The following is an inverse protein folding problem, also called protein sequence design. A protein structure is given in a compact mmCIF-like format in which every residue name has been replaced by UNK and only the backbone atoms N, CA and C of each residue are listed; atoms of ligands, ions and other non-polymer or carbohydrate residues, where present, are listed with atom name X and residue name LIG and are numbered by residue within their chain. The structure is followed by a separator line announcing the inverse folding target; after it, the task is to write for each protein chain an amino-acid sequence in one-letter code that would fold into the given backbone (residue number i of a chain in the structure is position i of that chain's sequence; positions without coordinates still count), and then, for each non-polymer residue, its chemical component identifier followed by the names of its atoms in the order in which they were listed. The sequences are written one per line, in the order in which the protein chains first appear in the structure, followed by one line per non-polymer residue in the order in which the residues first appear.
data_IF_313843705771
#
_entry.id   IF_313843705771
#
_cell.length_a   1.000
_cell.length_b   1.000
_cell.length_c   1.000
_cell.angle_alpha   90.00
_cell.angle_beta   90.00
_cell.angle_gamma   90.00
#
_symmetry.space_group_name_H-M   'P 1'
#
loop_
_entity.id
_entity.type
_entity.pdbx_description
1 polymer ?
#
# COMPACT_ATOMS: atom_id res chain seq x y z
N UNK A 1 -26.89 -0.98 -20.12
CA UNK A 1 -25.91 -2.24 -19.41
C UNK A 1 -26.80 -1.75 -17.89
N UNK A 2 -27.48 -2.54 -17.10
CA UNK A 2 -27.76 -2.31 -15.59
C UNK A 2 -26.48 -2.67 -14.84
N UNK A 3 -26.27 -1.41 -14.03
CA UNK A 3 -25.21 -1.53 -13.14
C UNK A 3 -24.87 -2.43 -12.21
N UNK A 4 -23.74 -3.34 -12.59
CA UNK A 4 -23.30 -4.42 -11.80
C UNK A 4 -23.03 -4.10 -10.34
N UNK A 5 -23.84 -5.22 -9.54
CA UNK A 5 -23.67 -5.15 -8.21
C UNK A 5 -21.97 -4.86 -7.65
N UNK A 6 -22.24 -4.04 -7.05
CA UNK A 6 -20.40 -3.99 -6.42
C UNK A 6 -20.65 -3.77 -5.19
N UNK A 7 -19.68 -4.49 -4.54
CA UNK A 7 -19.22 -4.95 -2.90
C UNK A 7 -19.25 -3.19 -2.61
N UNK A 8 -19.40 -3.04 -1.23
CA UNK A 8 -18.90 -1.69 -0.73
C UNK A 8 -18.02 -1.85 0.07
N UNK A 9 -17.35 -0.96 -0.33
CA UNK A 9 -15.80 -0.69 -0.16
C UNK A 9 -15.11 0.14 0.90
N UNK A 10 -14.82 -0.16 2.37
CA UNK A 10 -14.71 0.91 3.51
C UNK A 10 -12.58 0.67 3.36
N UNK A 11 -12.59 2.36 4.57
CA UNK A 11 -11.30 2.25 4.86
C UNK A 11 -11.19 1.76 6.14
N UNK A 12 -10.47 0.76 6.53
CA UNK A 12 -10.88 -0.10 7.34
C UNK A 12 -9.01 0.49 8.79
N UNK A 13 -8.27 1.35 7.80
CA UNK A 13 -6.98 1.48 8.68
C UNK A 13 -6.03 2.82 7.93
N UNK A 14 -5.50 3.52 8.63
CA UNK A 14 -4.48 4.42 7.95
C UNK A 14 -3.69 4.34 8.67
N UNK A 15 -1.95 4.50 7.64
CA UNK A 15 -0.51 4.61 7.94
C UNK A 15 -0.05 5.27 7.37
N UNK A 16 1.19 6.87 8.01
CA UNK A 16 1.98 7.16 7.02
C UNK A 16 2.89 7.76 7.64
N UNK A 17 3.84 8.03 7.23
CA UNK A 17 5.24 8.21 7.94
C UNK A 17 5.58 10.00 8.12
N UNK A 18 6.29 10.18 8.79
CA UNK A 18 6.29 12.31 8.61
C UNK A 18 7.13 12.06 7.97
N UNK A 19 6.38 13.44 6.83
CA UNK A 19 7.15 13.49 5.42
C UNK A 19 8.78 14.86 6.10
N UNK A 20 9.50 14.30 5.93
CA UNK A 20 11.26 15.37 6.10
C UNK A 20 11.32 15.70 4.60
N UNK A 21 12.43 16.66 5.18
CA UNK A 21 13.17 17.44 4.00
C UNK A 21 14.21 16.49 3.73
N UNK A 22 14.29 15.92 2.43
CA UNK A 22 15.64 14.79 2.33
C UNK A 22 16.93 15.13 2.53
N UNK A 23 17.26 16.80 2.62
CA UNK A 23 18.74 17.22 3.32
C UNK A 23 18.72 17.83 4.84
N UNK A 24 18.10 17.14 5.26
CA UNK A 24 18.22 17.51 6.69
C UNK A 24 18.03 15.81 7.81
N UNK A 25 18.62 15.31 7.32
CA UNK A 25 18.98 14.22 8.26
C UNK A 25 20.15 13.37 7.39
N UNK A 26 21.31 13.27 8.45
CA UNK A 26 22.70 12.95 8.11
C UNK A 26 22.31 11.48 7.85
N UNK A 27 21.33 10.61 7.83
CA UNK A 27 21.21 9.45 7.55
C UNK A 27 19.86 9.02 7.25
N UNK A 28 19.30 9.57 5.54
CA UNK A 28 17.93 9.45 5.28
C UNK A 28 17.09 7.54 5.77
N UNK A 29 16.40 7.93 5.91
CA UNK A 29 15.63 6.24 6.23
C UNK A 29 15.62 5.48 5.14
N UNK A 30 15.73 4.33 4.68
CA UNK A 30 15.72 3.66 3.41
C UNK A 30 14.03 3.66 3.22
N UNK A 31 13.94 2.93 1.76
CA UNK A 31 12.64 3.21 2.04
C UNK A 31 11.47 2.33 2.30
N UNK A 32 12.12 1.11 3.09
CA UNK A 32 11.72 -0.04 3.41
C UNK A 32 11.29 0.14 5.17
N UNK A 33 12.25 1.37 5.57
CA UNK A 33 12.03 1.59 7.12
C UNK A 33 10.66 2.04 7.00
N UNK A 34 10.62 3.31 6.20
CA UNK A 34 9.52 4.14 6.34
C UNK A 34 8.42 3.21 5.81
N UNK A 35 8.00 2.27 4.68
CA UNK A 35 6.92 1.27 4.63
C UNK A 35 6.43 0.20 5.93
N UNK A 36 7.81 -0.35 6.49
CA UNK A 36 7.55 -0.82 7.79
C UNK A 36 6.92 0.22 8.95
N UNK A 37 7.08 1.59 8.83
CA UNK A 37 6.62 2.61 9.60
C UNK A 37 4.94 2.67 9.03
N UNK A 38 4.83 2.94 8.25
CA UNK A 38 3.44 3.35 7.91
C UNK A 38 2.42 2.01 7.59
N UNK A 39 2.57 0.73 7.57
CA UNK A 39 2.03 -0.10 7.67
C UNK A 39 2.34 -0.78 9.01
N UNK A 40 2.47 -1.02 10.08
CA UNK A 40 2.90 -0.98 10.91
C UNK A 40 1.48 -0.44 11.72
N UNK A 41 1.22 1.63 11.18
CA UNK A 41 0.51 2.08 11.79
C UNK A 41 -0.96 1.70 11.23
N UNK A 42 -0.73 1.58 9.76
CA UNK A 42 -2.48 1.15 9.48
C UNK A 42 -3.12 0.09 9.87
N UNK A 43 -2.26 -0.91 10.09
CA UNK A 43 -2.42 -2.11 10.78
C UNK A 43 -3.13 -1.82 12.34
N UNK A 44 -2.34 -1.40 12.91
CA UNK A 44 -2.69 -1.33 14.52
C UNK A 44 -3.54 -0.39 14.53
N UNK A 45 -4.14 0.81 13.68
CA UNK A 45 -5.61 1.15 13.40
C UNK A 45 -7.08 0.85 12.91
N UNK A 46 -6.64 -0.08 12.32
CA UNK A 46 -7.42 -1.07 11.88
C UNK A 46 -7.58 -2.32 13.15
N UNK A 47 -6.78 -3.06 13.40
CA UNK A 47 -6.66 -3.86 14.18
C UNK A 47 -6.40 -5.23 13.90
N UNK A 48 -6.37 -5.31 12.52
CA UNK A 48 -6.22 -6.81 11.59
C UNK A 48 -4.67 -7.12 11.94
N UNK A 49 -4.85 -8.81 12.07
CA UNK A 49 -3.63 -9.44 11.35
C UNK A 49 -3.50 -9.65 9.97
N UNK A 50 -1.77 -9.29 9.74
CA UNK A 50 -1.71 -9.02 8.29
C UNK A 50 -1.65 -10.50 7.24
N UNK A 51 -1.75 -11.46 7.84
CA UNK A 51 -2.19 -12.89 7.22
C UNK A 51 -3.67 -12.45 6.81
N UNK A 52 -4.72 -11.77 6.88
CA UNK A 52 -6.01 -11.21 6.45
C UNK A 52 -6.19 -10.46 4.88
N UNK A 53 -4.37 -10.35 4.49
CA UNK A 53 -4.23 -9.03 3.31
C UNK A 53 -4.15 -10.14 2.06
N UNK A 54 -4.57 -9.98 1.47
CA UNK A 54 -5.24 -10.61 0.12
C UNK A 54 -4.71 -10.22 -0.90
N UNK A 55 -4.47 -8.87 -1.57
CA UNK A 55 -3.86 -8.06 -2.55
C UNK A 55 -3.31 -6.81 -1.82
N UNK A 56 -1.86 -6.21 -3.05
CA UNK A 56 -1.39 -5.17 -2.44
C UNK A 56 -1.44 -4.80 -3.64
N UNK A 57 -1.56 -3.22 -3.83
CA UNK A 57 -0.97 -2.13 -4.95
C UNK A 57 -0.18 -1.44 -4.35
N UNK A 58 1.32 -1.10 -5.09
CA UNK A 58 1.97 -0.09 -4.35
C UNK A 58 2.46 0.53 -5.55
N UNK A 59 2.36 1.29 -4.87
CA UNK A 59 2.52 2.92 -5.72
C UNK A 59 4.46 3.40 -5.36
N UNK A 60 4.55 3.67 -6.21
CA UNK A 60 6.19 3.95 -6.75
C UNK A 60 6.48 4.48 -7.64
N UNK A 61 7.35 5.50 -8.06
CA UNK A 61 8.29 6.35 -8.90
C UNK A 61 9.47 5.70 -9.12
N UNK A 62 10.16 4.61 -8.90
CA UNK A 62 11.56 4.18 -8.75
C UNK A 62 11.85 3.15 -9.97
N UNK A 63 10.52 2.16 -9.79
CA UNK A 63 10.83 1.25 -10.84
C UNK A 63 9.76 -0.06 -10.72
N UNK A 64 10.32 -1.27 -11.42
CA UNK A 64 9.77 -2.88 -10.78
C UNK A 64 10.25 -3.17 -9.45
N UNK A 65 9.75 -4.02 -8.91
CA UNK A 65 10.02 -4.82 -7.09
C UNK A 65 10.11 -4.18 -6.17
N UNK A 66 9.90 -3.04 -6.24
CA UNK A 66 9.91 -1.95 -5.00
C UNK A 66 8.86 -2.17 -3.96
N UNK A 67 7.84 -2.75 -4.40
CA UNK A 67 6.64 -3.63 -3.97
C UNK A 67 6.86 -4.55 -2.99
N UNK A 68 7.48 -5.64 -3.23
CA UNK A 68 8.04 -6.37 -2.72
C UNK A 68 9.16 -6.71 -1.91
N UNK A 69 10.00 -5.53 -2.29
CA UNK A 69 11.08 -5.38 -0.91
C UNK A 69 10.15 -4.32 -0.20
N UNK A 70 9.32 -3.98 -0.33
CA UNK A 70 8.83 -2.95 0.58
C UNK A 70 8.15 -3.59 1.63
N UNK A 71 7.10 -4.84 1.23
CA UNK A 71 6.31 -5.83 1.84
C UNK A 71 7.24 -7.24 2.33
N UNK A 72 7.50 -7.28 1.67
CA UNK A 72 8.61 -8.98 2.16
C UNK A 72 9.22 -9.06 3.57
N UNK A 73 10.28 -7.84 3.93
CA UNK A 73 10.37 -7.48 5.43
C UNK A 73 9.14 -7.81 6.46
N UNK A 74 8.23 -7.59 6.20
CA UNK A 74 7.37 -6.98 6.98
C UNK A 74 6.28 -8.60 6.69
N UNK A 75 6.98 -9.70 6.35
CA UNK A 75 5.65 -11.30 5.94
C UNK A 75 4.78 -10.96 5.09
N UNK A 76 4.32 -9.81 4.47
CA UNK A 76 3.55 -9.82 3.58
C UNK A 76 4.34 -10.34 1.97
N UNK A 77 3.77 -11.55 1.79
CA UNK A 77 4.43 -12.17 0.79
C UNK A 77 3.38 -13.24 0.33
N UNK A 78 3.08 -13.96 -0.76
CA UNK A 78 2.52 -15.68 -0.83
C UNK A 78 0.93 -14.68 -1.49
N UNK A 79 1.18 -13.47 -1.75
CA UNK A 79 0.12 -12.54 -2.12
C UNK A 79 0.30 -11.61 -3.52
N UNK A 80 -0.55 -11.71 -4.29
CA UNK A 80 -0.67 -10.39 -5.68
C UNK A 80 -0.19 -8.82 -4.97
N UNK A 81 1.08 -8.87 -5.64
CA UNK A 81 1.70 -7.55 -5.28
C UNK A 81 1.61 -6.83 -6.76
N UNK A 82 0.66 -5.73 -6.93
CA UNK A 82 1.07 -5.06 -8.32
C UNK A 82 1.51 -3.34 -7.91
N UNK A 83 2.67 -3.53 -8.82
CA UNK A 83 3.47 -1.83 -8.47
C UNK A 83 2.92 -1.33 -9.38
N UNK A 84 2.27 0.07 -9.14
CA UNK A 84 1.78 0.87 -10.29
C UNK A 84 2.70 2.22 -10.02
N UNK A 85 2.66 3.17 -11.00
CA UNK A 85 3.03 4.42 -11.01
C UNK A 85 2.05 5.24 -12.01
N UNK A 86 1.96 6.34 -11.46
CA UNK A 86 1.49 7.61 -12.55
C UNK A 86 1.54 9.02 -11.93
N UNK A 87 2.80 9.10 -11.66
CA UNK A 87 3.62 10.58 -11.75
C UNK A 87 3.48 10.73 -9.99
N UNK A 88 2.72 11.93 -10.11
CA UNK A 88 2.40 12.39 -8.61
C UNK A 88 1.11 11.53 -8.28
N UNK A 89 -0.16 11.42 -8.86
CA UNK A 89 -1.33 10.47 -8.74
C UNK A 89 -1.04 8.82 -8.23
N UNK A 90 0.27 8.58 -8.23
CA UNK A 90 0.86 7.29 -7.76
C UNK A 90 -0.24 6.99 -6.94
N UNK A 91 0.15 7.33 -5.71
CA UNK A 91 -0.89 6.96 -4.72
C UNK A 91 -2.25 6.84 -4.51
N UNK A 92 -3.51 8.37 -5.55
CA UNK A 92 -4.76 7.55 -5.71
C UNK A 92 -4.51 6.35 -6.94
N UNK A 93 -3.87 6.19 -7.59
CA UNK A 93 -3.78 5.26 -8.48
C UNK A 93 -3.72 3.98 -7.38
N UNK A 94 -2.95 3.82 -7.24
CA UNK A 94 -2.74 2.66 -5.76
C UNK A 94 -4.26 2.38 -5.16
N UNK A 95 -4.76 3.11 -4.46
CA UNK A 95 -5.69 3.11 -4.06
C UNK A 95 -7.49 2.55 -4.84
N UNK A 96 -6.87 3.64 -6.14
CA UNK A 96 -8.12 2.83 -6.86
C UNK A 96 -8.09 1.70 -7.20
N UNK A 97 -6.73 0.94 -7.31
CA UNK A 97 -6.49 -0.60 -7.98
C UNK A 97 -7.05 -1.38 -6.65
N UNK A 98 -6.32 -1.31 -5.59
CA UNK A 98 -7.34 -2.27 -4.15
C UNK A 98 -8.43 -1.79 -4.36
N UNK A 99 -9.26 -0.37 -4.20
CA UNK A 99 -10.85 -0.55 -4.39
C UNK A 99 -11.57 -1.78 -5.35
N UNK A 100 -11.05 -1.32 -6.24
CA UNK A 100 -11.09 -2.29 -7.38
C UNK A 100 -11.60 -3.77 -7.15
N UNK A 101 -10.02 -4.57 -6.52
CA UNK A 101 -10.40 -5.81 -6.08
C UNK A 101 -11.47 -6.20 -5.15
N UNK A 102 -11.61 -5.34 -3.75
CA UNK A 102 -12.07 -5.84 -3.07
C UNK A 102 -14.22 -5.16 -3.34
N UNK A 103 -14.11 -4.21 -4.56
CA UNK A 103 -15.63 -4.18 -5.00
C UNK A 103 -16.07 -4.85 -5.71
N UNK A 104 -15.38 -5.57 -6.51
CA UNK A 104 -15.71 -7.00 -7.47
C UNK A 104 -15.30 -7.92 -7.15
N UNK A 105 -14.65 -8.05 -5.82
CA UNK A 105 -14.47 -10.07 -5.27
C UNK A 105 -13.25 -10.49 -6.27
N UNK A 106 -12.18 -10.04 -6.14
CA UNK A 106 -11.20 -10.46 -7.39
C UNK A 106 -9.44 -10.84 -6.16
#
# INVERSE_FOLDING_TARGET
MAPKKMNRVFVVGVGMTNFTKPQKEVKPPYFTDLVEQAVTRALDDCGIDKELIEYAAVGNIYGTGYGQRALYPLGIYDIPIINCHNACATGSNALYLARQQVAFGA
#
